data_IF_533826590764
#
_entry.id   IF_533826590764
#
_cell.length_a   1.000
_cell.length_b   1.000
_cell.length_c   1.000
_cell.angle_alpha   90.00
_cell.angle_beta   90.00
_cell.angle_gamma   90.00
#
_symmetry.space_group_name_H-M   'P 1'
#
loop_
_entity.id
_entity.type
_entity.pdbx_description
1 polymer ?
#
# COMPACT_ATOMS: atom_id res chain seq x y z
N UNK A 1 -2.53 -68.69 -20.07
CA UNK A 1 -2.74 -67.62 -21.15
C UNK A 1 -3.57 -66.60 -19.95
N UNK A 2 -4.82 -66.66 -19.51
CA UNK A 2 -5.82 -65.69 -18.59
C UNK A 2 -5.27 -65.48 -17.49
N UNK A 3 -4.51 -66.69 -16.69
CA UNK A 3 -4.00 -66.37 -15.37
C UNK A 3 -2.43 -65.25 -15.25
N UNK A 4 -1.85 -65.38 -15.89
CA UNK A 4 -0.59 -64.42 -16.96
C UNK A 4 -1.39 -63.23 -16.67
N UNK A 5 -2.41 -62.89 -17.44
CA UNK A 5 -2.93 -61.26 -17.98
C UNK A 5 -3.36 -61.13 -16.46
N UNK A 6 -4.43 -61.73 -15.85
CA UNK A 6 -5.15 -61.65 -14.33
C UNK A 6 -3.80 -60.99 -13.40
N UNK A 7 -2.68 -61.55 -13.23
CA UNK A 7 -1.74 -61.49 -12.87
C UNK A 7 -0.74 -60.36 -13.18
N UNK A 8 -0.92 -59.81 -14.26
CA UNK A 8 -0.14 -58.50 -14.87
C UNK A 8 -1.23 -57.20 -14.99
N UNK A 9 -1.99 -57.23 -14.30
CA UNK A 9 -3.37 -56.52 -14.36
C UNK A 9 -3.36 -56.09 -12.76
N UNK A 10 -3.03 -57.24 -11.79
CA UNK A 10 -3.05 -56.66 -10.80
C UNK A 10 -2.20 -56.10 -10.30
N UNK A 11 -1.29 -56.34 -10.52
CA UNK A 11 0.19 -56.40 -10.22
C UNK A 11 0.44 -55.10 -11.24
N UNK A 12 0.07 -54.41 -11.90
CA UNK A 12 0.12 -52.87 -12.88
C UNK A 12 -1.28 -52.41 -11.68
N UNK A 13 -2.18 -52.83 -11.70
CA UNK A 13 -3.23 -52.34 -10.58
C UNK A 13 -2.22 -51.70 -9.16
N UNK A 14 -1.84 -52.59 -8.66
CA UNK A 14 -1.04 -52.36 -7.45
C UNK A 14 -0.04 -51.50 -7.26
N UNK A 15 1.09 -51.76 -8.60
CA UNK A 15 2.41 -50.62 -8.91
C UNK A 15 1.79 -49.29 -9.31
N UNK A 16 0.37 -49.20 -9.98
CA UNK A 16 0.04 -47.94 -10.67
C UNK A 16 -0.39 -47.01 -8.75
N UNK A 17 -1.34 -47.88 -7.86
CA UNK A 17 -1.96 -47.00 -6.94
C UNK A 17 -0.62 -46.77 -5.71
N UNK A 18 0.23 -48.03 -5.62
CA UNK A 18 1.59 -47.47 -4.83
C UNK A 18 2.06 -46.25 -5.44
N UNK A 19 2.68 -45.78 -7.04
CA UNK A 19 2.75 -44.92 -7.32
C UNK A 19 2.12 -43.35 -6.96
N UNK A 20 0.75 -43.78 -7.33
CA UNK A 20 -0.31 -43.12 -6.64
C UNK A 20 0.05 -42.13 -5.55
N UNK A 21 0.19 -43.56 -4.32
CA UNK A 21 0.26 -42.83 -2.98
C UNK A 21 1.60 -42.66 -2.42
N UNK A 22 2.38 -42.79 -3.20
CA UNK A 22 4.32 -42.20 -3.18
C UNK A 22 3.69 -40.39 -3.72
N UNK A 23 3.35 -40.32 -4.65
CA UNK A 23 3.60 -39.01 -5.86
C UNK A 23 2.25 -37.68 -4.86
N UNK A 24 1.32 -38.65 -4.51
CA UNK A 24 0.60 -37.89 -3.93
C UNK A 24 0.16 -38.00 -2.03
N UNK A 25 0.83 -36.93 -1.61
CA UNK A 25 1.07 -36.97 0.01
C UNK A 25 0.00 -36.90 0.38
N UNK A 26 -1.48 -36.06 -0.22
CA UNK A 26 -2.46 -35.91 0.30
C UNK A 26 -3.50 -37.01 0.83
N UNK A 27 -2.77 -38.00 0.32
CA UNK A 27 -3.78 -39.72 -0.10
C UNK A 27 -3.18 -40.35 1.40
N UNK A 28 -1.88 -39.69 1.70
CA UNK A 28 -2.40 -40.55 3.42
C UNK A 28 -2.56 -39.52 4.53
N UNK A 29 -2.51 -38.43 4.37
CA UNK A 29 -3.13 -37.63 5.68
C UNK A 29 -4.36 -37.60 5.59
N UNK A 30 -5.28 -38.32 6.83
CA UNK A 30 -6.28 -38.53 7.09
C UNK A 30 -7.15 -37.42 7.37
N UNK A 31 -6.71 -35.79 7.50
CA UNK A 31 -7.72 -34.91 7.62
C UNK A 31 -8.12 -34.77 6.05
N UNK A 32 -6.84 -35.30 5.33
CA UNK A 32 -7.51 -34.69 3.47
C UNK A 32 -8.79 -35.79 3.09
N UNK A 33 -8.92 -36.85 3.75
CA UNK A 33 -10.49 -37.78 3.65
C UNK A 33 -11.37 -37.18 4.40
N UNK A 34 -11.85 -36.55 5.46
CA UNK A 34 -12.70 -35.71 5.49
C UNK A 34 -12.82 -34.22 5.16
N UNK A 35 -11.70 -33.88 4.48
CA UNK A 35 -11.64 -32.49 3.54
C UNK A 35 -12.91 -33.02 2.32
N UNK A 36 -12.15 -33.99 1.73
CA UNK A 36 -12.82 -34.85 0.70
C UNK A 36 -14.00 -34.99 0.77
N UNK A 37 -14.86 -35.66 1.54
CA UNK A 37 -16.20 -36.28 2.30
C UNK A 37 -17.20 -34.39 2.07
N UNK A 38 -16.00 -34.12 3.30
CA UNK A 38 -17.29 -32.86 3.19
C UNK A 38 -17.18 -31.81 1.65
N UNK A 39 -16.29 -31.70 1.14
CA UNK A 39 -16.24 -31.16 -0.73
C UNK A 39 -17.75 -32.15 -1.24
N UNK A 40 -17.26 -33.45 -1.09
CA UNK A 40 -18.27 -34.68 -2.18
C UNK A 40 -19.85 -34.16 -1.63
N UNK A 41 -20.06 -34.39 0.10
CA UNK A 41 -21.36 -34.13 0.08
C UNK A 41 -22.04 -32.46 0.35
N UNK A 42 -21.22 -31.22 0.02
CA UNK A 42 -21.29 -30.33 -0.72
C UNK A 42 -22.19 -30.38 -1.81
N UNK A 43 -21.02 -30.92 -2.50
CA UNK A 43 -21.43 -30.81 -3.97
C UNK A 43 -22.50 -31.43 -4.73
N UNK A 44 -23.01 -32.42 -4.20
CA UNK A 44 -23.97 -33.16 -3.98
C UNK A 44 -25.56 -33.28 -3.41
N UNK A 45 -25.35 -32.64 -1.90
CA UNK A 45 -26.69 -32.68 -1.65
C UNK A 45 -26.56 -31.19 -1.23
N UNK A 46 -25.76 -29.69 -1.17
CA UNK A 46 -26.29 -28.63 -1.27
C UNK A 46 -27.06 -27.84 -1.74
N UNK A 47 -28.05 -27.44 -1.40
CA UNK A 47 -29.40 -27.27 -1.69
C UNK A 47 -29.68 -26.19 -2.75
N UNK A 48 -28.69 -25.10 -2.68
CA UNK A 48 -28.78 -24.15 -3.74
C UNK A 48 -27.35 -24.35 -4.86
N UNK A 49 -26.92 -25.52 -4.53
CA UNK A 49 -25.67 -25.90 -5.56
C UNK A 49 -24.47 -25.40 -5.58
N UNK A 50 -23.16 -25.58 -5.60
CA UNK A 50 -22.16 -25.29 -4.85
C UNK A 50 -21.04 -25.05 -6.05
N UNK A 51 -20.39 -24.35 -6.42
CA UNK A 51 -19.32 -23.92 -6.99
C UNK A 51 -18.04 -24.31 -6.74
N UNK A 52 -17.48 -25.71 -7.65
CA UNK A 52 -16.25 -26.10 -7.23
C UNK A 52 -14.98 -25.16 -7.13
N UNK A 53 -14.88 -24.27 -8.16
CA UNK A 53 -13.75 -23.33 -7.85
C UNK A 53 -13.63 -22.34 -6.46
N UNK A 54 -15.06 -22.04 -5.81
CA UNK A 54 -15.10 -21.42 -5.09
C UNK A 54 -14.88 -22.11 -3.44
N UNK A 55 -15.47 -23.19 -3.68
CA UNK A 55 -14.89 -24.41 -2.23
C UNK A 55 -13.57 -24.63 -2.08
N UNK A 56 -12.59 -24.57 -3.30
CA UNK A 56 -11.26 -24.99 -3.30
C UNK A 56 -10.49 -23.96 -2.86
N UNK A 57 -10.82 -22.51 -3.65
CA UNK A 57 -10.38 -21.47 -2.98
C UNK A 57 -10.71 -21.20 -1.55
N UNK A 58 -12.12 -21.61 -0.91
CA UNK A 58 -12.23 -21.20 0.80
C UNK A 58 -11.23 -22.28 1.34
N UNK A 59 -11.20 -23.06 0.95
CA UNK A 59 -10.36 -24.44 1.94
C UNK A 59 -8.89 -23.76 1.50
N UNK A 60 -8.46 -23.02 0.24
CA UNK A 60 -7.11 -22.72 0.39
C UNK A 60 -6.77 -21.61 1.18
N UNK A 61 -7.44 -20.86 1.45
CA UNK A 61 -7.62 -19.65 2.10
C UNK A 61 -7.84 -19.75 4.02
N UNK A 62 -8.67 -20.80 3.88
CA UNK A 62 -9.06 -21.42 5.56
C UNK A 62 -7.42 -22.39 6.05
N UNK A 63 -6.87 -23.28 5.30
CA UNK A 63 -5.52 -23.46 5.32
C UNK A 63 -4.81 -22.73 5.71
N UNK A 64 -4.26 -21.74 4.95
CA UNK A 64 -3.45 -20.82 5.27
C UNK A 64 -4.10 -19.55 6.41
N UNK A 65 -5.49 -19.39 6.61
CA UNK A 65 -5.43 -18.74 8.34
C UNK A 65 -5.65 -19.55 9.14
N UNK A 66 -5.63 -20.93 8.94
CA UNK A 66 -5.22 -21.97 10.42
C UNK A 66 -3.93 -21.85 10.98
N UNK A 67 -3.24 -21.54 10.14
CA UNK A 67 -1.55 -20.46 10.62
C UNK A 67 -1.61 -19.35 12.14
N UNK A 68 -2.94 -18.88 11.63
CA UNK A 68 -2.51 -17.67 12.86
C UNK A 68 -1.33 -16.85 12.61
N UNK A 69 -0.90 -16.66 11.33
CA UNK A 69 -0.31 -15.60 10.71
C UNK A 69 -0.88 -14.94 9.98
N UNK A 70 -1.06 -13.40 10.16
CA UNK A 70 -1.82 -12.33 9.72
C UNK A 70 -0.85 -11.53 8.33
N UNK A 71 0.30 -12.61 8.04
CA UNK A 71 1.12 -11.81 6.87
C UNK A 71 1.25 -13.42 6.27
N UNK A 72 0.92 -14.14 6.46
CA UNK A 72 0.68 -15.45 5.33
C UNK A 72 -1.06 -15.73 4.91
N UNK A 73 -1.28 -15.64 3.44
CA UNK A 73 -2.16 -15.43 2.80
C UNK A 73 -2.69 -16.35 1.86
N UNK A 74 -3.16 -16.85 1.49
CA UNK A 74 -3.84 -17.03 -0.08
C UNK A 74 -4.87 -16.16 -0.79
N UNK A 75 -4.47 -15.49 -2.23
CA UNK A 75 -5.03 -14.68 -2.81
C UNK A 75 -5.50 -15.15 -4.10
N UNK A 76 -7.13 -15.07 -3.88
CA UNK A 76 -7.29 -15.65 -5.23
C UNK A 76 -7.79 -14.93 -6.24
N UNK A 77 -7.45 -15.77 -7.50
CA UNK A 77 -7.51 -15.29 -9.11
C UNK A 77 -7.01 -13.61 -9.16
N UNK A 78 -7.80 -12.64 -9.23
CA UNK A 78 -7.95 -10.93 -9.51
C UNK A 78 -6.75 -10.48 -8.37
N UNK A 79 -7.24 -11.14 -7.15
CA UNK A 79 -6.69 -10.65 -6.57
C UNK A 79 -4.79 -10.82 -6.69
N UNK A 80 -5.03 -12.13 -6.33
CA UNK A 80 -3.57 -12.67 -6.79
C UNK A 80 -2.77 -11.94 -7.46
N UNK A 81 -3.27 -11.71 -8.83
CA UNK A 81 -3.17 -10.75 -10.09
C UNK A 81 -2.56 -9.38 -9.62
N UNK A 82 -3.79 -8.75 -8.73
CA UNK A 82 -3.50 -7.12 -8.79
C UNK A 82 -2.22 -6.96 -7.39
N UNK A 83 -2.31 -8.28 -6.59
CA UNK A 83 -1.19 -8.06 -5.58
C UNK A 83 0.45 -8.42 -6.45
N UNK A 84 0.41 -9.38 -7.33
CA UNK A 84 1.77 -9.23 -8.17
C UNK A 84 1.78 -7.79 -8.79
N UNK A 85 0.83 -7.32 -9.14
CA UNK A 85 1.14 -5.65 -10.30
C UNK A 85 1.22 -4.57 -9.45
N UNK A 86 0.90 -4.72 -8.02
CA UNK A 86 1.56 -3.80 -7.04
C UNK A 86 2.88 -3.96 -7.12
N UNK A 87 3.76 -4.22 -7.06
CA UNK A 87 5.30 -4.50 -7.03
C UNK A 87 6.01 -4.48 -8.36
N UNK A 88 5.21 -4.49 -9.93
CA UNK A 88 5.39 -4.51 -10.99
C UNK A 88 5.89 -3.13 -11.39
N UNK A 89 6.22 -2.16 -12.25
CA UNK A 89 6.56 -1.06 -12.23
C UNK A 89 5.58 -0.56 -13.25
N UNK A 90 4.38 -1.13 -13.37
CA UNK A 90 3.23 -0.67 -13.83
C UNK A 90 2.18 -1.23 -13.46
N UNK A 91 0.94 -0.91 -13.58
CA UNK A 91 -0.45 -1.62 -13.38
C UNK A 91 -1.60 -1.33 -14.84
N UNK A 92 -2.31 -2.22 -15.22
CA UNK A 92 -3.11 -1.66 -16.35
C UNK A 92 -4.42 -1.49 -16.28
N UNK A 93 -4.58 -0.05 -16.30
CA UNK A 93 -5.63 0.41 -16.73
C UNK A 93 -5.81 1.82 -16.97
N UNK A 94 -6.99 2.65 -16.77
CA UNK A 94 -6.94 4.31 -17.49
C UNK A 94 -6.15 4.92 -16.49
N UNK A 95 -5.74 4.95 -15.38
CA UNK A 95 -4.23 5.82 -14.86
C UNK A 95 -5.04 7.22 -14.49
N UNK A 96 -6.21 7.32 -13.58
CA UNK A 96 -6.45 8.24 -12.73
C UNK A 96 -6.38 7.89 -11.25
N UNK A 97 -6.32 9.54 -10.69
CA UNK A 97 -6.67 9.26 -9.32
C UNK A 97 -8.15 9.99 -9.17
N UNK A 98 -9.06 8.48 -8.42
CA UNK A 98 -10.01 8.93 -7.91
C UNK A 98 -10.59 9.59 -6.11
N UNK A 99 -11.38 10.33 -5.81
CA UNK A 99 -11.78 10.52 -5.35
C UNK A 99 -13.63 10.03 -5.29
N UNK A 100 -14.12 10.24 -3.91
CA UNK A 100 -15.32 9.95 -3.87
C UNK A 100 -16.33 11.19 -3.06
N UNK A 101 -17.17 11.67 -3.72
CA UNK A 101 -17.78 12.79 -3.28
C UNK A 101 -19.57 12.89 -3.04
N UNK A 102 -20.29 13.03 -2.36
CA UNK A 102 -21.64 13.00 -2.22
C UNK A 102 -22.19 11.48 -3.06
N UNK A 103 -21.34 10.50 -3.25
CA UNK A 103 -21.81 8.93 -3.95
C UNK A 103 -21.69 9.34 -4.81
N UNK A 104 -20.69 10.32 -5.48
CA UNK A 104 -20.21 9.66 -6.92
C UNK A 104 -18.62 10.40 -7.11
N UNK A 105 -17.76 9.11 -8.04
CA UNK A 105 -16.70 9.51 -8.36
C UNK A 105 -16.10 10.57 -8.88
N UNK A 106 -14.87 10.96 -8.18
CA UNK A 106 -14.74 12.34 -9.19
C UNK A 106 -13.07 11.55 -9.77
N UNK A 107 -12.52 12.46 -10.74
CA UNK A 107 -11.10 12.09 -11.00
C UNK A 107 -10.69 13.42 -10.44
N UNK A 108 -9.91 12.93 -9.57
CA UNK A 108 -8.91 14.30 -8.72
C UNK A 108 -7.73 14.50 -9.66
N UNK A 109 -7.38 13.39 -9.96
CA UNK A 109 -5.83 13.97 -11.00
C UNK A 109 -6.08 12.75 -12.25
N UNK A 110 -5.30 13.17 -13.34
CA UNK A 110 -4.58 12.69 -14.15
C UNK A 110 -3.16 12.28 -14.30
N UNK A 111 -3.04 10.71 -14.02
CA UNK A 111 -1.36 10.37 -13.70
C UNK A 111 -0.80 10.43 -15.01
N UNK A 112 0.13 11.12 -15.11
CA UNK A 112 1.19 11.45 -16.33
C UNK A 112 1.67 9.98 -17.02
N UNK A 113 1.60 10.28 -18.11
CA UNK A 113 2.05 9.27 -19.15
C UNK A 113 1.48 7.90 -19.53
N UNK A 114 0.16 8.16 -18.77
CA UNK A 114 -0.75 7.02 -18.66
C UNK A 114 -1.73 7.26 -19.81
N UNK A 115 -3.14 6.09 -19.83
CA UNK A 115 -3.87 6.40 -20.93
C UNK A 115 -4.64 7.50 -20.70
N UNK A 116 -5.32 8.23 -19.96
CA UNK A 116 -5.72 8.68 -19.41
C UNK A 116 -5.65 10.31 -19.84
N UNK A 117 -4.13 10.99 -19.68
CA UNK A 117 -3.71 11.79 -20.04
C UNK A 117 -4.03 11.85 -21.81
N UNK A 118 -4.31 11.25 -22.43
CA UNK A 118 -4.69 11.20 -23.95
C UNK A 118 -6.23 11.25 -24.24
N UNK A 119 -6.31 11.19 -23.51
CA UNK A 119 -7.93 10.70 -23.83
C UNK A 119 -9.26 11.41 -23.47
N UNK A 120 -8.61 12.67 -23.65
CA UNK A 120 -9.51 13.80 -23.46
C UNK A 120 -10.57 14.03 -21.70
N UNK A 121 -10.29 12.78 -21.12
CA UNK A 121 -10.86 13.55 -19.54
C UNK A 121 -9.65 14.05 -19.11
N UNK A 122 -10.17 15.11 -17.91
CA UNK A 122 -9.79 16.08 -17.15
C UNK A 122 -10.43 15.92 -15.81
N UNK A 123 -9.58 16.45 -14.95
CA UNK A 123 -9.68 16.83 -13.28
C UNK A 123 -10.96 17.31 -13.05
N UNK A 124 -11.65 16.73 -12.31
CA UNK A 124 -13.59 17.25 -11.92
C UNK A 124 -14.08 16.53 -12.70
N UNK A 125 -13.87 15.57 -13.64
CA UNK A 125 -14.87 14.68 -14.12
C UNK A 125 -15.40 13.97 -13.86
N UNK A 126 -16.65 14.11 -13.45
CA UNK A 126 -17.51 12.79 -12.66
C UNK A 126 -17.77 11.54 -13.19
N UNK A 127 -17.55 10.45 -12.49
CA UNK A 127 -18.23 9.24 -14.04
C UNK A 127 -19.72 8.86 -13.49
N UNK A 128 -20.21 8.47 -15.01
CA UNK A 128 -21.67 8.10 -14.52
C UNK A 128 -21.96 6.69 -15.09
N UNK A 129 -20.90 6.29 -16.00
CA UNK A 129 -20.71 4.52 -16.27
C UNK A 129 -19.56 4.33 -16.79
N UNK A 130 -19.53 3.18 -16.80
CA UNK A 130 -18.33 2.62 -17.03
C UNK A 130 -18.32 1.20 -17.75
N UNK A 131 -18.69 1.18 -18.85
CA UNK A 131 -18.97 -0.53 -20.05
C UNK A 131 -19.71 -0.76 -19.92
N UNK A 132 -20.87 0.34 -19.86
CA UNK A 132 -22.53 0.50 -19.88
C UNK A 132 -23.01 0.01 -18.39
N UNK A 133 -22.14 -0.43 -17.34
CA UNK A 133 -22.33 -0.11 -15.86
C UNK A 133 -22.57 1.14 -15.33
N UNK A 134 -23.62 1.59 -14.69
CA UNK A 134 -24.02 3.13 -13.80
C UNK A 134 -23.05 3.12 -12.92
N UNK A 135 -22.11 4.10 -12.20
CA UNK A 135 -21.23 4.07 -11.65
C UNK A 135 -22.11 4.49 -9.92
N UNK A 136 -23.53 4.84 -10.34
CA UNK A 136 -24.54 5.37 -8.97
C UNK A 136 -24.53 3.94 -8.12
N UNK A 137 -23.97 4.26 -6.50
CA UNK A 137 -24.23 2.86 -6.11
C UNK A 137 -23.45 1.90 -5.74
N UNK A 138 -22.19 2.16 -6.66
CA UNK A 138 -20.98 1.25 -6.74
C UNK A 138 -20.13 1.85 -5.20
N UNK A 139 -19.09 1.01 -5.11
CA UNK A 139 -18.57 1.72 -3.80
C UNK A 139 -17.20 1.65 -4.34
N UNK A 140 -16.29 2.44 -4.30
CA UNK A 140 -14.55 2.35 -4.93
C UNK A 140 -13.86 1.81 -5.24
N UNK A 141 -14.29 0.35 -4.94
CA UNK A 141 -13.14 -0.69 -5.29
C UNK A 141 -14.00 -1.49 -6.24
N UNK A 142 -15.34 -1.64 -6.71
CA UNK A 142 -15.68 -2.10 -7.73
C UNK A 142 -15.24 -0.90 -8.45
N UNK A 143 -15.89 -0.08 -8.52
CA UNK A 143 -15.28 1.00 -9.48
C UNK A 143 -13.90 0.82 -10.09
N UNK A 144 -13.04 0.67 -8.95
CA UNK A 144 -11.35 0.16 -9.45
C UNK A 144 -11.44 -0.91 -10.50
N UNK A 145 -12.14 -2.01 -10.41
CA UNK A 145 -12.79 -3.08 -10.85
C UNK A 145 -12.87 -2.74 -12.74
N UNK A 146 -13.74 -1.78 -12.96
CA UNK A 146 -14.37 -1.72 -13.83
C UNK A 146 -13.51 -0.61 -14.67
N UNK A 147 -12.14 -0.03 -14.16
CA UNK A 147 -11.32 0.63 -14.78
C UNK A 147 -10.37 0.41 -14.89
N UNK A 148 -10.10 -1.27 -14.39
CA UNK A 148 -8.69 -1.63 -14.66
C UNK A 148 -9.17 -2.62 -15.73
N UNK A 149 -8.92 -3.79 -16.06
CA UNK A 149 -9.02 -5.02 -17.10
C UNK A 149 -7.48 -5.30 -18.01
N UNK A 150 -7.79 -6.04 -18.53
CA UNK A 150 -6.71 -6.45 -20.20
C UNK A 150 -6.30 -5.48 -20.71
N UNK A 151 -4.63 -5.74 -20.66
CA UNK A 151 -4.04 -4.53 -21.51
C UNK A 151 -4.73 -4.45 -23.01
N UNK A 152 -5.21 -3.37 -23.84
CA UNK A 152 -5.66 -3.21 -24.77
C UNK A 152 -6.78 -3.07 -25.03
N UNK A 153 -7.55 -3.74 -23.77
CA UNK A 153 -9.29 -3.36 -24.23
C UNK A 153 -9.48 -1.65 -24.10
N UNK A 154 -10.60 -1.72 -24.32
CA UNK A 154 -11.21 -0.16 -23.80
C UNK A 154 -12.24 -0.12 -23.33
N UNK A 155 -12.28 0.86 -22.34
CA UNK A 155 -13.02 1.22 -21.41
C UNK A 155 -13.96 2.20 -22.01
N UNK A 156 -15.10 2.10 -21.94
CA UNK A 156 -15.81 3.07 -22.46
C UNK A 156 -17.08 4.08 -21.32
N UNK A 157 -16.20 5.09 -21.41
CA UNK A 157 -16.85 5.66 -19.78
C UNK A 157 -17.57 6.72 -20.53
N UNK A 158 -18.75 7.30 -19.73
CA UNK A 158 -19.96 8.32 -19.70
C UNK A 158 -19.38 8.83 -18.50
N UNK A 159 -18.92 10.37 -18.92
CA UNK A 159 -18.62 11.25 -17.63
C UNK A 159 -19.69 12.67 -17.53
N UNK A 160 -19.60 13.41 -16.14
CA UNK A 160 -20.26 14.65 -16.35
C UNK A 160 -18.98 15.31 -15.98
N UNK A 161 -19.13 16.67 -17.10
CA UNK A 161 -18.37 17.44 -17.15
C UNK A 161 -19.06 19.05 -16.48
N UNK A 162 -18.33 19.57 -15.74
CA UNK A 162 -19.04 21.50 -15.08
C UNK A 162 -18.72 21.93 -16.34
N UNK A 163 -19.50 22.86 -16.63
CA UNK A 163 -19.66 23.38 -17.97
C UNK A 163 -20.03 23.00 -19.01
N UNK A 164 -20.55 21.57 -18.87
CA UNK A 164 -21.13 20.59 -20.29
C UNK A 164 -22.72 20.58 -19.80
N UNK A 165 -23.50 20.71 -21.11
CA UNK A 165 -25.01 20.65 -20.79
C UNK A 165 -25.22 18.60 -20.83
N UNK A 166 -24.15 18.25 -21.47
CA UNK A 166 -24.79 16.87 -21.40
C UNK A 166 -23.78 15.98 -21.52
N UNK A 167 -23.60 14.91 -20.48
CA UNK A 167 -22.60 13.39 -20.40
C UNK A 167 -21.84 13.45 -21.82
N UNK A 168 -20.60 13.61 -21.55
CA UNK A 168 -19.76 12.89 -22.37
C UNK A 168 -19.16 11.58 -22.66
N UNK A 169 -19.38 11.21 -23.67
CA UNK A 169 -18.52 10.01 -23.85
C UNK A 169 -17.53 9.77 -24.31
N UNK A 170 -16.67 9.35 -23.67
CA UNK A 170 -15.08 9.09 -23.96
C UNK A 170 -14.57 7.67 -23.35
N UNK A 171 -13.78 7.05 -24.61
CA UNK A 171 -13.03 5.60 -24.56
C UNK A 171 -11.46 5.99 -24.38
N UNK A 172 -11.23 5.03 -23.35
CA UNK A 172 -10.18 5.07 -22.95
C UNK A 172 -9.32 3.64 -23.76
N UNK A 173 -8.28 3.57 -24.13
CA UNK A 173 -7.66 2.03 -24.36
C UNK A 173 -6.81 1.93 -23.29
N UNK A 174 -7.10 0.34 -22.19
CA UNK A 174 -6.81 0.38 -20.81
C UNK A 174 -5.50 0.29 -21.20
N UNK A 175 -4.28 0.58 -20.66
CA UNK A 175 -2.80 0.51 -20.55
C UNK A 175 -1.53 0.49 -19.77
N UNK A 176 -0.54 0.54 -19.63
CA UNK A 176 0.39 0.84 -18.62
C UNK A 176 0.36 2.01 -17.65
N UNK A 177 -0.10 2.07 -16.39
CA UNK A 177 -0.20 2.86 -15.47
C UNK A 177 0.74 3.15 -14.55
N UNK A 178 1.57 3.85 -14.91
CA UNK A 178 3.20 3.97 -13.74
C UNK A 178 2.69 4.24 -12.51
N UNK A 179 3.51 3.30 -11.43
CA UNK A 179 3.60 3.34 -10.02
C UNK A 179 4.99 3.84 -9.71
N UNK A 180 5.09 5.50 -9.45
CA UNK A 180 6.10 6.25 -9.36
C UNK A 180 6.17 5.69 -7.51
N UNK A 181 7.31 5.30 -7.04
CA UNK A 181 7.16 4.86 -6.02
C UNK A 181 8.51 5.61 -5.39
N UNK A 182 9.61 6.50 -5.79
CA UNK A 182 9.77 8.36 -5.58
C UNK A 182 9.70 9.07 -5.62
N UNK A 183 9.77 10.21 -5.36
CA UNK A 183 9.40 11.77 -5.31
C UNK A 183 10.40 12.59 -4.59
N UNK A 184 11.12 13.60 -5.42
CA UNK A 184 12.32 14.05 -4.71
C UNK A 184 12.24 15.94 -4.68
N UNK A 185 12.95 16.14 -3.90
CA UNK A 185 12.76 17.70 -3.93
C UNK A 185 14.48 18.12 -3.07
N UNK A 186 14.42 19.64 -3.82
CA UNK A 186 15.54 20.66 -3.39
C UNK A 186 15.05 21.41 -1.96
N UNK A 187 15.07 21.21 -0.72
CA UNK A 187 15.08 22.04 -0.05
C UNK A 187 16.12 23.38 0.49
N UNK A 188 15.65 23.98 1.07
CA UNK A 188 16.92 24.66 1.59
C UNK A 188 17.94 24.61 2.20
N UNK A 189 19.22 25.52 2.16
CA UNK A 189 20.39 25.07 2.59
C UNK A 189 21.27 23.80 1.83
N UNK A 190 20.57 23.31 0.61
CA UNK A 190 21.06 22.33 -0.04
C UNK A 190 20.86 20.94 0.62
N UNK A 191 19.36 20.67 1.19
CA UNK A 191 19.32 19.67 1.56
C UNK A 191 18.19 18.96 0.79
N UNK A 192 18.80 17.72 0.01
CA UNK A 192 18.09 16.95 -0.97
C UNK A 192 17.18 16.05 -0.11
N UNK A 193 15.34 16.56 -0.48
CA UNK A 193 15.02 15.41 -0.28
C UNK A 193 14.31 14.05 -0.83
N UNK A 194 14.36 12.79 -0.28
CA UNK A 194 14.04 11.94 -0.95
C UNK A 194 12.61 11.31 -0.33
N UNK A 195 11.27 10.92 -1.42
CA UNK A 195 10.40 10.40 -0.50
C UNK A 195 10.50 9.12 -1.14
N UNK A 196 10.35 7.51 -0.32
CA UNK A 196 10.00 6.29 -1.39
C UNK A 196 9.06 5.95 -0.38
N UNK A 197 7.78 5.85 -1.13
CA UNK A 197 6.55 5.43 -0.73
C UNK A 197 6.58 3.68 -0.39
N UNK A 198 6.98 3.24 -1.04
CA UNK A 198 7.30 1.54 -1.27
C UNK A 198 8.63 0.79 -1.93
N UNK A 199 8.78 0.03 -1.99
CA UNK A 199 9.76 -1.08 -2.76
C UNK A 199 9.24 -1.58 -3.63
N UNK A 200 9.07 -1.53 -4.99
CA UNK A 200 8.72 -2.16 -5.77
C UNK A 200 9.84 -1.93 -7.10
N UNK A 201 9.84 -3.06 -8.01
CA UNK A 201 10.66 -3.05 -8.88
C UNK A 201 11.33 -2.03 -10.07
N UNK A 202 11.03 -0.73 -9.76
CA UNK A 202 11.69 0.24 -10.41
C UNK A 202 12.20 1.12 -9.29
N UNK A 203 12.04 0.72 -8.10
CA UNK A 203 12.27 2.13 -6.91
C UNK A 203 13.82 2.72 -7.01
N UNK A 204 14.78 1.74 -7.01
CA UNK A 204 15.89 1.79 -6.94
C UNK A 204 16.52 2.73 -8.05
N UNK A 205 15.88 2.63 -9.52
CA UNK A 205 16.39 3.27 -10.79
C UNK A 205 15.66 4.89 -10.82
N UNK A 206 14.63 4.55 -9.86
CA UNK A 206 14.17 6.02 -9.56
C UNK A 206 14.77 7.17 -8.43
N UNK A 207 15.28 6.23 -7.53
CA UNK A 207 15.93 6.57 -6.13
C UNK A 207 17.43 7.24 -6.95
N UNK A 208 18.36 6.48 -7.89
CA UNK A 208 19.56 6.64 -8.51
C UNK A 208 19.00 8.12 -9.15
N UNK A 209 17.98 7.61 -10.07
CA UNK A 209 18.15 9.22 -10.72
C UNK A 209 17.67 10.32 -9.99
N UNK A 210 16.71 10.24 -8.98
CA UNK A 210 16.59 11.17 -7.79
C UNK A 210 17.60 11.56 -7.39
N UNK A 211 18.33 10.92 -6.71
CA UNK A 211 20.05 11.38 -5.98
C UNK A 211 20.63 12.56 -7.13
N UNK A 212 21.27 11.67 -8.16
CA UNK A 212 21.82 12.34 -9.10
C UNK A 212 21.52 13.80 -9.96
N UNK A 213 19.71 13.48 -9.66
CA UNK A 213 19.36 15.13 -10.39
C UNK A 213 19.60 15.48 -9.07
N UNK A 214 19.71 15.60 -7.49
CA UNK A 214 19.96 16.20 -6.79
C UNK A 214 20.91 16.67 -6.42
N UNK A 215 22.55 15.36 -6.79
CA UNK A 215 23.82 15.91 -6.88
C UNK A 215 24.18 16.74 -8.00
N UNK A 216 23.37 17.53 -8.89
CA UNK A 216 23.73 18.26 -9.78
C UNK A 216 23.36 19.14 -9.62
N UNK A 217 22.42 19.47 -8.82
CA UNK A 217 21.70 20.85 -8.31
C UNK A 217 22.24 21.32 -6.83
N UNK A 218 23.66 20.43 -6.55
CA UNK A 218 24.35 20.93 -5.77
C UNK A 218 24.15 20.31 -4.28
N UNK A 219 23.34 19.42 -3.89
CA UNK A 219 23.07 18.90 -2.99
C UNK A 219 23.85 18.56 -1.58
N UNK A 220 24.07 18.80 -0.70
CA UNK A 220 25.17 19.01 0.65
C UNK A 220 24.60 18.09 1.88
N UNK A 221 23.13 17.63 1.80
CA UNK A 221 23.02 16.39 2.63
C UNK A 221 21.55 15.73 1.88
N UNK A 222 21.52 14.66 2.80
CA UNK A 222 20.07 13.62 2.28
C UNK A 222 19.22 13.58 3.59
N UNK A 223 17.59 14.11 3.23
CA UNK A 223 17.04 13.50 3.80
C UNK A 223 16.14 12.48 3.56
N UNK A 224 16.02 11.44 4.01
CA UNK A 224 15.39 10.11 3.71
C UNK A 224 13.89 10.07 4.11
N UNK A 225 12.67 10.16 3.43
CA UNK A 225 11.37 10.22 4.22
C UNK A 225 11.04 8.71 3.76
N UNK A 226 10.84 7.91 5.12
CA UNK A 226 10.49 6.53 5.03
C UNK A 226 9.03 6.43 5.79
N UNK A 227 8.77 7.08 6.50
CA UNK A 227 6.94 7.23 7.06
C UNK A 227 5.80 6.99 6.02
N UNK A 228 4.82 6.43 6.76
CA UNK A 228 4.00 5.31 6.09
C UNK A 228 4.80 4.28 4.94
N UNK A 229 5.73 4.41 4.42
CA UNK A 229 6.27 3.28 3.84
C UNK A 229 6.09 1.50 4.34
N UNK A 230 5.21 0.82 3.75
CA UNK A 230 4.76 -0.52 4.49
C UNK A 230 5.74 -1.58 4.07
N UNK A 231 7.10 -1.02 3.13
CA UNK A 231 8.15 -1.40 2.69
C UNK A 231 8.15 -2.41 1.18
N UNK A 232 8.34 -3.28 1.13
CA UNK A 232 8.18 -4.91 -0.25
C UNK A 232 9.15 -5.10 -0.71
N UNK A 233 9.76 -5.30 -2.17
CA UNK A 233 10.88 -6.39 -2.56
C UNK A 233 12.12 -5.62 -1.32
N UNK A 234 13.10 -6.92 -1.18
CA UNK A 234 14.01 -6.74 -0.73
C UNK A 234 15.10 -6.43 -1.50
N UNK A 235 15.16 -6.63 -3.03
CA UNK A 235 16.18 -6.60 -4.05
C UNK A 235 16.50 -4.79 -4.00
N UNK A 236 15.56 -4.23 -4.11
CA UNK A 236 15.72 -2.61 -4.21
C UNK A 236 16.40 -2.00 -3.13
N UNK A 237 15.55 -2.33 -2.39
CA UNK A 237 16.01 -2.15 -1.30
C UNK A 237 17.74 -2.26 -0.87
N UNK A 238 18.18 -3.75 -1.07
CA UNK A 238 19.32 -3.89 -1.30
C UNK A 238 20.60 -3.32 -2.14
N UNK A 239 19.76 -2.81 -3.42
CA UNK A 239 20.23 -2.25 -4.36
C UNK A 239 20.61 -0.37 -4.30
N UNK A 240 19.39 0.18 -3.18
CA UNK A 240 19.44 1.28 -2.52
C UNK A 240 20.53 1.39 -1.21
N UNK A 241 20.68 0.66 -0.76
CA UNK A 241 21.48 0.49 0.96
C UNK A 241 23.03 0.19 -0.06
N UNK A 242 23.46 -0.18 -1.06
CA UNK A 242 24.52 0.13 -1.29
C UNK A 242 25.36 0.65 -1.77
N UNK A 243 24.28 2.52 -2.06
CA UNK A 243 24.63 4.05 -2.31
C UNK A 243 25.47 3.97 -1.19
N UNK A 244 24.97 3.80 0.23
CA UNK A 244 25.41 4.47 1.30
C UNK A 244 26.38 3.50 2.55
N UNK A 245 25.90 1.86 2.83
CA UNK A 245 26.52 1.04 3.55
C UNK A 245 27.98 1.05 2.97
N UNK A 246 28.86 0.83 3.77
CA UNK A 246 30.50 1.02 3.45
C UNK A 246 30.24 -0.64 3.43
N UNK A 247 31.58 -0.65 2.08
CA UNK A 247 31.63 -1.86 1.23
C UNK A 247 32.03 -2.70 2.33
N UNK A 248 31.60 -4.11 2.24
CA UNK A 248 31.75 -5.35 2.98
C UNK A 248 30.66 -5.34 4.29
N UNK A 249 30.46 -4.34 4.63
CA UNK A 249 28.97 -4.44 5.84
C UNK A 249 27.87 -5.19 6.04
N UNK A 250 27.32 -5.38 6.52
CA UNK A 250 25.69 -5.95 6.54
C UNK A 250 24.82 -5.09 6.38
N UNK A 251 24.02 -5.50 5.42
CA UNK A 251 23.15 -4.78 4.97
C UNK A 251 21.74 -5.79 5.99
N UNK A 252 21.78 -6.80 5.86
CA UNK A 252 20.55 -7.38 6.55
C UNK A 252 21.34 -8.75 6.64
N UNK A 253 20.47 -9.88 7.17
CA UNK A 253 20.38 -11.26 7.33
C UNK A 253 19.26 -11.65 6.74
N UNK A 254 19.05 -13.30 6.14
CA UNK A 254 17.37 -13.66 6.06
C UNK A 254 18.08 -15.27 6.54
N UNK A 255 17.09 -15.76 7.72
CA UNK A 255 17.03 -16.56 8.38
C UNK A 255 16.09 -17.33 8.24
N UNK A 256 16.18 -18.73 7.45
CA UNK A 256 15.01 -19.43 6.90
C UNK A 256 14.75 -20.05 8.62
N UNK A 257 13.73 -21.04 8.57
CA UNK A 257 12.90 -21.65 9.81
C UNK A 257 14.04 -23.12 9.92
N UNK A 258 14.30 -23.01 11.24
CA UNK A 258 15.53 -24.06 11.60
C UNK A 258 16.87 -23.67 11.53
N UNK A 259 17.40 -22.47 10.76
CA UNK A 259 18.54 -21.95 10.43
C UNK A 259 18.78 -22.63 9.27
N UNK A 260 18.16 -23.60 8.52
CA UNK A 260 18.76 -24.31 8.00
C UNK A 260 19.11 -23.72 6.75
N UNK A 261 18.86 -22.72 6.57
CA UNK A 261 20.14 -21.31 5.78
C UNK A 261 19.89 -20.02 6.18
N UNK A 262 21.32 -19.42 5.98
CA UNK A 262 20.99 -17.86 6.48
C UNK A 262 21.82 -17.44 4.95
N UNK A 263 21.53 -16.44 4.45
CA UNK A 263 21.55 -15.39 3.49
C UNK A 263 22.13 -14.19 4.58
N UNK A 264 23.93 -13.82 4.52
CA UNK A 264 24.21 -12.19 4.48
C UNK A 264 23.85 -11.56 3.54
N UNK A 265 22.92 -10.30 3.50
CA UNK A 265 23.32 -9.53 1.98
C UNK A 265 24.58 -8.26 2.57
N UNK A 266 25.47 -8.12 2.14
CA UNK A 266 26.87 -7.34 2.21
C UNK A 266 26.79 -6.36 1.16
N UNK A 267 27.24 -4.99 2.06
CA UNK A 267 27.46 -3.87 0.74
C UNK A 267 28.18 -4.01 -0.46
N UNK A 268 28.15 -3.77 -1.93
CA UNK A 268 28.99 -4.09 -2.65
C UNK A 268 29.13 -2.25 -2.91
N UNK A 269 28.87 -1.34 -1.98
CA UNK A 269 29.32 0.16 -2.09
C UNK A 269 30.41 0.36 -3.27
N UNK A 270 30.32 1.04 -4.22
CA UNK A 270 31.10 1.20 -5.18
C UNK A 270 32.26 2.48 -4.82
N UNK A 271 31.50 3.85 -4.29
CA UNK A 271 32.12 5.14 -4.04
C UNK A 271 31.95 5.17 -2.55
N UNK A 272 32.77 5.50 -1.29
CA UNK A 272 31.80 5.55 0.03
C UNK A 272 31.41 7.36 -0.18
N UNK A 273 29.97 7.01 0.08
CA UNK A 273 29.12 8.30 0.60
C UNK A 273 29.68 9.18 1.52
N UNK A 274 29.70 10.60 1.56
CA UNK A 274 30.12 11.06 2.49
C UNK A 274 29.45 12.86 2.66
N UNK A 275 28.05 12.73 2.10
CA UNK A 275 27.08 13.89 2.24
C UNK A 275 26.26 13.39 3.71
N UNK A 276 25.86 14.00 4.75
CA UNK A 276 25.22 13.47 5.99
C UNK A 276 23.84 13.12 5.67
N UNK A 277 23.02 12.19 6.54
CA UNK A 277 22.00 11.14 6.23
C UNK A 277 20.77 11.17 7.37
N UNK A 278 20.01 12.02 7.09
CA UNK A 278 18.71 11.90 8.34
C UNK A 278 17.44 10.88 7.42
N UNK A 279 16.78 9.56 8.45
CA UNK A 279 15.83 9.25 7.96
C UNK A 279 14.30 9.68 8.66
N UNK A 280 13.41 9.89 7.72
CA UNK A 280 12.00 10.21 9.08
C UNK A 280 11.52 8.63 8.95
N UNK A 281 10.73 8.27 10.15
CA UNK A 281 10.41 7.07 10.31
C UNK A 281 8.99 7.28 11.19
N UNK A 282 8.00 6.80 10.67
CA UNK A 282 6.84 6.12 11.58
C UNK A 282 6.20 5.14 12.06
N UNK A 283 5.46 4.46 12.58
CA UNK A 283 5.15 3.34 13.10
C UNK A 283 4.36 2.39 11.44
N UNK A 284 3.80 3.29 10.45
CA UNK A 284 3.85 2.19 9.56
C UNK A 284 5.14 2.82 8.58
N UNK A 285 6.19 2.90 8.67
CA UNK A 285 7.77 2.31 8.08
C UNK A 285 7.57 0.80 8.63
N UNK A 286 7.44 0.41 7.38
CA UNK A 286 7.69 -1.68 8.24
C UNK A 286 8.70 -1.66 7.23
N UNK A 287 8.71 -3.62 7.41
CA UNK A 287 9.73 -4.25 6.48
C UNK A 287 10.88 -3.82 5.71
N UNK A 288 10.59 -3.53 4.47
CA UNK A 288 12.38 -3.65 3.65
C UNK A 288 12.72 -1.57 3.64
N UNK A 289 11.91 -0.97 4.51
CA UNK A 289 11.78 0.36 4.90
C UNK A 289 12.73 0.32 6.38
N UNK A 290 12.67 -0.68 7.23
CA UNK A 290 13.33 -1.23 8.31
C UNK A 290 14.44 -1.56 7.92
N UNK A 291 15.05 -2.36 7.13
CA UNK A 291 15.59 -2.82 6.91
C UNK A 291 16.75 -2.12 6.71
N UNK A 292 16.33 -1.22 5.13
CA UNK A 292 17.61 0.04 4.90
C UNK A 292 17.50 0.84 6.05
N UNK A 293 16.55 1.17 7.16
CA UNK A 293 16.61 1.92 8.06
C UNK A 293 17.83 1.65 9.20
N UNK A 294 17.66 0.44 9.20
CA UNK A 294 18.62 -0.78 10.28
C UNK A 294 20.02 -0.20 9.34
N UNK A 295 19.95 -0.98 8.52
CA UNK A 295 21.31 -0.60 7.70
C UNK A 295 22.11 0.88 7.74
N UNK A 296 21.22 1.68 7.11
CA UNK A 296 22.19 3.11 7.03
C UNK A 296 22.34 3.82 8.90
N UNK A 297 21.05 3.42 9.93
CA UNK A 297 21.47 3.69 11.75
C UNK A 297 22.63 3.21 11.89
N UNK A 298 23.30 2.15 11.76
CA UNK A 298 24.26 1.13 12.35
C UNK A 298 25.25 1.25 10.99
N UNK A 299 25.54 1.55 9.97
CA UNK A 299 26.75 1.55 9.35
C UNK A 299 27.29 2.55 8.39
N UNK A 300 26.33 3.39 8.18
CA UNK A 300 25.93 4.70 7.61
C UNK A 300 26.24 6.35 8.22
N UNK A 301 25.50 6.29 9.45
CA UNK A 301 26.06 7.50 10.39
C UNK A 301 24.72 8.08 10.30
N UNK A 302 23.55 6.91 9.43
CA UNK A 302 22.14 8.04 8.88
C UNK A 302 21.81 8.19 11.24
N UNK A 303 20.82 9.64 11.29
CA UNK A 303 20.72 10.11 11.81
C UNK A 303 18.72 9.39 11.73
N UNK A 304 18.00 8.86 12.68
CA UNK A 304 17.01 8.37 12.42
C UNK A 304 15.74 9.34 13.45
N UNK A 305 14.88 9.80 12.56
CA UNK A 305 13.63 10.46 13.64
C UNK A 305 12.61 9.95 13.18
N UNK A 306 11.95 10.49 14.55
CA UNK A 306 10.15 10.35 14.53
C UNK A 306 9.39 9.71 15.41
N UNK A 307 9.04 8.42 14.96
CA UNK A 307 8.43 7.40 15.81
C UNK A 307 8.85 5.86 15.81
N UNK A 308 8.72 5.01 16.66
CA UNK A 308 9.15 3.96 16.47
C UNK A 308 8.31 3.20 15.47
N UNK A 309 9.52 2.55 14.86
CA UNK A 309 8.51 1.74 13.64
C UNK A 309 7.54 0.27 13.57
N UNK A 310 7.23 0.07 12.77
CA UNK A 310 5.99 -0.91 12.68
C UNK A 310 6.53 -2.54 13.61
N UNK A 311 7.62 -2.99 13.37
CA UNK A 311 8.65 -4.26 13.71
C UNK A 311 7.95 -5.35 12.58
N UNK A 312 8.13 -5.59 11.93
CA UNK A 312 7.97 -6.03 10.54
C UNK A 312 9.72 -7.24 10.30
N UNK A 313 9.42 -7.61 11.17
CA UNK A 313 11.29 -8.92 11.19
C UNK A 313 10.71 -9.84 10.29
N UNK A 314 10.28 -9.99 9.40
CA UNK A 314 9.72 -11.52 8.65
C UNK A 314 9.73 -11.10 7.38
N UNK A 315 9.94 -12.40 6.67
CA UNK A 315 9.92 -12.14 5.08
C UNK A 315 9.18 -13.45 4.56
N UNK A 316 8.11 -12.82 3.56
CA UNK A 316 6.83 -13.60 2.91
C UNK A 316 7.25 -13.91 1.86
N UNK A 317 7.17 -15.53 1.55
CA UNK A 317 7.59 -15.71 -0.24
C UNK A 317 5.98 -15.21 -0.89
N UNK A 318 6.01 -15.03 -1.86
CA UNK A 318 5.01 -15.31 -2.67
C UNK A 318 5.04 -15.94 -3.86
N UNK A 319 4.21 -17.28 -4.46
CA UNK A 319 4.17 -18.10 -5.63
C UNK A 319 2.87 -17.67 -5.85
N UNK A 320 2.90 -17.29 -7.37
CA UNK A 320 1.80 -16.98 -8.18
C UNK A 320 1.57 -18.12 -8.75
N UNK A 321 0.28 -18.89 -8.80
CA UNK A 321 -0.11 -19.97 -9.46
C UNK A 321 -0.77 -20.21 -10.97
N UNK A 322 -1.14 -20.99 -11.89
CA UNK A 322 -0.97 -20.81 -13.15
C UNK A 322 -2.63 -19.92 -12.91
N UNK A 323 -3.42 -20.39 -12.40
CA UNK A 323 -4.60 -19.58 -12.41
C UNK A 323 -5.04 -18.23 -12.15
N UNK A 324 -3.53 -17.47 -11.31
CA UNK A 324 -3.57 -15.75 -10.87
C UNK A 324 -3.50 -16.07 -9.79
N UNK A 325 -3.76 -17.25 -9.03
CA UNK A 325 -3.75 -17.14 -7.23
C UNK A 325 -2.82 -17.19 -6.87
N UNK A 326 -2.51 -16.60 -5.54
CA UNK A 326 -0.64 -16.14 -4.97
C UNK A 326 -0.52 -17.38 -3.53
N UNK A 327 0.12 -17.86 -3.27
CA UNK A 327 0.43 -17.87 -2.24
C UNK A 327 1.41 -17.40 -1.59
N UNK A 328 1.11 -16.52 -0.72
CA UNK A 328 1.74 -15.64 0.22
C UNK A 328 2.46 -16.14 1.48
N UNK A 329 3.37 -16.40 1.89
CA UNK A 329 3.80 -17.66 3.10
C UNK A 329 5.36 -16.93 3.74
N UNK A 330 5.07 -16.63 5.17
CA UNK A 330 6.30 -16.60 6.00
C UNK A 330 7.02 -17.41 6.03
N UNK A 331 8.42 -17.81 5.46
CA UNK A 331 9.01 -18.57 5.07
C UNK A 331 10.85 -18.26 6.13
N UNK A 332 10.97 -17.13 6.57
CA UNK A 332 11.92 -16.27 6.98
C UNK A 332 11.78 -15.53 8.00
N UNK A 333 13.16 -15.42 8.68
CA UNK A 333 12.80 -14.11 9.81
C UNK A 333 14.22 -13.26 9.22
N UNK A 334 14.35 -12.12 9.01
CA UNK A 334 15.30 -11.34 9.01
C UNK A 334 15.76 -10.77 10.04
N UNK A 335 16.95 -10.38 9.70
CA UNK A 335 18.09 -9.97 11.19
C UNK A 335 18.83 -8.30 10.74
N UNK A 336 19.01 -7.72 11.48
CA UNK A 336 19.49 -6.56 11.73
C UNK A 336 21.22 -6.30 11.11
N UNK A 337 22.30 -5.90 10.61
CA UNK A 337 23.28 -5.67 10.81
C UNK A 337 23.98 -6.58 11.68
N UNK A 338 23.61 -5.94 13.53
CA UNK A 338 24.13 -6.77 14.84
C UNK A 338 23.53 -7.74 14.85
N UNK A 339 22.45 -8.63 13.96
CA UNK A 339 21.99 -9.87 14.49
C UNK A 339 20.36 -9.67 14.90
N UNK A 340 20.33 -8.73 15.58
CA UNK A 340 19.17 -8.79 15.93
C UNK A 340 17.97 -8.76 15.04
N UNK A 341 16.89 -9.59 15.91
CA UNK A 341 15.81 -10.05 15.13
C UNK A 341 14.16 -8.75 15.70
N UNK A 342 14.36 -7.99 15.38
CA UNK A 342 12.74 -6.77 15.74
C UNK A 342 11.38 -6.98 15.30
N UNK A 343 11.17 -8.51 14.83
CA UNK A 343 9.68 -8.79 15.18
C UNK A 343 8.90 -8.13 15.95
N UNK A 344 8.03 -7.60 15.91
CA UNK A 344 7.28 -7.13 17.13
C UNK A 344 7.62 -6.08 17.77
N UNK A 345 8.62 -5.68 17.43
CA UNK A 345 9.38 -4.38 18.28
C UNK A 345 10.09 -3.35 17.59
N UNK A 346 10.01 -3.31 16.11
CA UNK A 346 10.14 -1.80 15.72
C UNK A 346 12.02 -1.99 16.03
N UNK A 347 12.11 -0.37 15.29
CA UNK A 347 13.38 0.69 15.59
C UNK A 347 13.13 1.76 16.25
N UNK A 348 13.47 1.80 17.46
CA UNK A 348 13.61 2.86 18.15
C UNK A 348 14.59 3.75 17.75
N UNK A 349 13.63 5.15 17.22
CA UNK A 349 14.76 6.48 17.08
C UNK A 349 15.56 6.90 17.05
N UNK A 350 16.79 7.39 16.85
CA UNK A 350 17.35 7.76 17.66
C UNK A 350 17.25 9.49 18.51
N UNK A 351 16.01 9.59 17.63
CA UNK A 351 15.44 11.22 17.72
C UNK A 351 14.02 11.07 17.79
N UNK A 352 13.89 11.05 18.72
CA UNK A 352 11.97 10.66 19.41
C UNK A 352 11.25 12.09 18.72
N UNK A 353 10.32 12.07 18.07
CA UNK A 353 10.00 13.56 17.03
C UNK A 353 8.02 12.67 17.66
N UNK A 354 7.23 13.29 18.11
CA UNK A 354 6.02 12.99 17.69
C UNK A 354 5.06 13.78 16.29
N UNK A 355 4.57 13.21 15.40
CA UNK A 355 3.48 13.88 14.19
C UNK A 355 2.81 15.28 15.78
N UNK A 356 2.53 16.00 14.87
CA UNK A 356 1.09 16.79 15.36
C UNK A 356 0.34 15.95 15.81
N UNK A 357 -0.81 16.16 16.68
CA UNK A 357 -1.80 15.13 17.28
C UNK A 357 -2.96 15.31 16.17
N UNK A 358 -3.18 16.75 15.67
CA UNK A 358 -3.81 16.76 14.29
C UNK A 358 -3.84 15.82 13.04
N UNK A 359 -2.45 15.43 12.59
CA UNK A 359 -1.86 14.83 11.68
C UNK A 359 -2.63 13.27 11.87
N UNK A 360 -2.56 12.79 13.16
CA UNK A 360 -3.32 11.57 13.44
C UNK A 360 -4.70 11.11 13.92
N UNK A 361 -5.38 12.39 13.15
CA UNK A 361 -7.20 12.81 13.34
C UNK A 361 -7.66 11.69 12.19
N UNK A 362 -9.01 10.84 12.35
CA UNK A 362 -9.06 9.92 11.42
C UNK A 362 -9.31 10.82 10.04
N UNK A 363 -9.06 10.11 8.76
CA UNK A 363 -10.28 10.28 7.13
C UNK A 363 -11.30 10.62 7.78
N UNK A 364 -11.88 11.74 7.19
CA UNK A 364 -13.41 11.51 6.92
C UNK A 364 -13.87 11.05 5.76
N UNK A 365 -14.71 9.58 6.12
CA UNK A 365 -14.95 8.87 4.91
C UNK A 365 -16.17 9.84 4.33
N UNK A 366 -16.87 9.33 3.07
CA UNK A 366 -17.43 9.59 1.97
C UNK A 366 -18.51 9.29 2.47
N UNK A 367 -19.48 10.47 1.72
CA UNK A 367 -20.93 10.58 2.30
C UNK A 367 -21.51 10.96 3.55
N UNK A 368 -20.56 12.14 3.99
CA UNK A 368 -20.54 12.86 5.32
C UNK A 368 -21.07 14.01 5.05
N UNK A 369 -22.58 13.88 5.62
CA UNK A 369 -23.32 14.71 6.01
C UNK A 369 -23.79 14.99 7.60
N UNK A 370 -22.82 16.11 8.42
CA UNK A 370 -23.32 16.55 9.73
C UNK A 370 -23.54 18.00 9.44
N UNK A 371 -24.82 18.08 10.53
CA UNK A 371 -25.05 19.33 10.88
C UNK A 371 -25.82 18.96 12.22
N UNK A 372 -26.90 20.34 12.42
CA UNK A 372 -27.09 20.62 13.76
C UNK A 372 -27.91 19.30 14.49
N UNK A 373 -27.32 18.70 15.51
CA UNK A 373 -28.06 17.57 16.29
C UNK A 373 -27.32 16.38 16.18
N UNK A 374 -26.54 16.43 15.39
CA UNK A 374 -25.49 15.24 15.14
C UNK A 374 -24.42 14.98 15.60
N UNK A 375 -23.98 13.81 16.32
CA UNK A 375 -23.10 13.71 17.66
C UNK A 375 -22.24 12.43 17.29
N UNK A 376 -21.19 12.02 18.19
CA UNK A 376 -20.39 11.08 18.23
C UNK A 376 -18.92 11.99 17.65
N UNK A 377 -17.80 10.12 17.12
CA UNK A 377 -16.62 10.09 16.87
C UNK A 377 -16.23 11.19 15.31
N UNK A 378 -17.09 11.45 14.43
CA UNK A 378 -16.78 12.07 13.34
C UNK A 378 -17.28 13.44 13.45
N UNK A 379 -17.96 14.10 14.53
CA UNK A 379 -18.63 15.25 14.86
C UNK A 379 -17.06 15.97 15.07
N UNK A 380 -16.61 15.23 16.27
CA UNK A 380 -15.24 15.25 17.49
C UNK A 380 -14.40 15.53 16.55
N UNK A 381 -14.07 14.74 15.35
CA UNK A 381 -13.19 14.98 14.69
C UNK A 381 -12.74 15.98 13.55
N UNK A 382 -14.19 16.98 12.91
CA UNK A 382 -14.63 17.66 12.19
C UNK A 382 -14.25 18.93 13.41
N UNK A 383 -14.96 18.69 14.36
CA UNK A 383 -14.65 19.74 15.46
C UNK A 383 -12.61 20.14 15.80
N UNK A 384 -12.23 18.96 15.64
CA UNK A 384 -10.67 19.35 16.16
C UNK A 384 -10.38 19.62 14.77
N UNK A 385 -10.69 19.30 13.71
CA UNK A 385 -9.66 19.23 12.52
C UNK A 385 -9.89 21.79 12.33
N UNK A 386 -11.42 21.77 12.76
CA UNK A 386 -11.51 23.19 12.43
C UNK A 386 -10.47 24.05 13.65
N UNK A 387 -10.72 23.39 14.83
CA UNK A 387 -9.88 24.14 15.83
C UNK A 387 -8.29 24.47 15.51
N UNK A 388 -7.62 23.48 14.70
CA UNK A 388 -6.58 23.11 14.29
C UNK A 388 -6.25 24.24 13.06
N UNK A 389 -7.53 24.24 12.21
CA UNK A 389 -7.26 25.65 11.18
C UNK A 389 -7.78 26.96 11.57
N UNK A 390 -8.20 27.05 13.24
CA UNK A 390 -8.35 28.48 13.94
C UNK A 390 -10.07 28.64 13.91
N UNK A 391 -10.65 27.73 14.11
CA UNK A 391 -11.92 27.98 13.71
C UNK A 391 -12.87 27.80 15.34
N UNK A 392 -13.25 28.51 15.63
CA UNK A 392 -13.81 28.09 17.25
C UNK A 392 -15.35 28.30 17.18
N UNK A 393 -15.31 26.49 17.34
CA UNK A 393 -16.09 25.46 17.18
C UNK A 393 -17.63 25.24 18.81
N UNK A 394 -17.23 26.06 19.82
CA UNK A 394 -17.60 26.50 21.02
C UNK A 394 -16.88 25.44 21.69
N UNK A 395 -17.73 25.14 22.44
CA UNK A 395 -17.22 23.65 23.67
C UNK A 395 -16.74 22.38 23.12
N UNK A 396 -17.14 21.84 22.04
CA UNK A 396 -16.37 21.10 21.56
C UNK A 396 -16.25 19.59 21.43
N UNK A 397 -17.59 19.46 21.92
CA UNK A 397 -18.07 18.26 22.78
C UNK A 397 -18.67 17.15 22.06
N UNK A 398 -17.89 17.02 20.87
CA UNK A 398 -18.29 15.92 19.86
C UNK A 398 -19.84 15.74 19.46
N UNK A 399 -21.06 17.12 19.80
CA UNK A 399 -22.17 17.45 19.36
C UNK A 399 -21.95 18.53 18.22
N UNK A 400 -22.43 18.50 16.80
CA UNK A 400 -22.88 18.97 16.09
C UNK A 400 -24.29 20.38 16.80
N UNK A 401 -23.43 21.31 17.50
CA UNK A 401 -24.34 22.25 18.09
C UNK A 401 -24.19 23.77 16.67
N UNK A 402 -24.62 24.80 17.29
CA UNK A 402 -25.21 26.15 16.51
C UNK A 402 -23.50 26.99 16.58
N UNK A 403 -22.38 26.45 17.19
CA UNK A 403 -21.62 26.98 17.38
C UNK A 403 -20.51 26.43 16.45
N UNK A 404 -20.82 25.09 16.84
CA UNK A 404 -20.00 23.99 15.31
C UNK A 404 -20.11 24.41 14.01
N UNK A 405 -21.84 24.42 13.87
CA UNK A 405 -22.55 25.03 12.46
C UNK A 405 -22.18 26.80 12.15
N UNK A 406 -21.90 26.91 12.77
CA UNK A 406 -21.10 28.58 12.81
C UNK A 406 -20.06 28.40 12.28
N UNK A 407 -19.21 27.96 12.71
CA UNK A 407 -17.58 27.45 12.49
C UNK A 407 -17.62 26.88 11.17
N UNK A 408 -18.74 25.71 10.54
CA UNK A 408 -18.14 25.34 9.21
C UNK A 408 -18.98 26.44 8.22
N UNK A 409 -19.76 27.33 8.46
CA UNK A 409 -19.79 28.43 7.58
C UNK A 409 -18.96 29.16 7.23
N UNK A 410 -18.18 29.64 7.99
CA UNK A 410 -17.05 30.29 8.24
C UNK A 410 -15.97 29.75 8.03
N UNK A 411 -15.30 28.13 7.93
CA UNK A 411 -14.95 27.84 6.97
C UNK A 411 -15.38 27.76 5.11
N UNK A 412 -16.62 27.41 5.34
CA UNK A 412 -17.44 27.09 3.86
C UNK A 412 -17.23 28.43 3.24
N UNK A 413 -17.16 29.86 4.31
CA UNK A 413 -17.39 30.96 3.37
C UNK A 413 -15.89 31.59 2.96
N UNK A 414 -14.91 30.99 3.69
CA UNK A 414 -13.36 31.41 3.26
C UNK A 414 -12.86 30.41 2.27
N UNK A 415 -13.33 29.39 2.47
CA UNK A 415 -12.70 28.48 1.20
C UNK A 415 -13.59 28.39 -0.08
N UNK A 416 -14.36 29.27 -0.09
CA UNK A 416 -15.61 30.05 -1.41
C UNK A 416 -16.33 28.64 -1.83
N UNK A 417 -16.80 28.01 -0.62
CA UNK A 417 -17.80 26.79 -0.67
C UNK A 417 -19.43 27.60 -0.18
N UNK A 418 -20.78 26.83 -0.66
CA UNK A 418 -21.74 26.95 -0.28
C UNK A 418 -21.97 26.89 1.03
N UNK A 419 -22.30 27.88 2.20
CA UNK A 419 -22.12 28.31 3.08
C UNK A 419 -23.51 27.98 4.36
N UNK A 420 -24.04 26.58 3.90
CA UNK A 420 -24.96 25.65 4.23
C UNK A 420 -25.38 25.61 5.92
N UNK A 421 -23.71 25.30 6.83
CA UNK A 421 -23.78 25.23 7.79
C UNK A 421 -23.70 23.26 8.11
N UNK A 422 -23.20 22.75 7.44
CA UNK A 422 -23.47 21.51 7.23
C UNK A 422 -22.02 21.14 6.68
N UNK A 423 -21.60 20.07 7.30
CA UNK A 423 -20.11 19.54 6.86
C UNK A 423 -20.42 18.34 5.87
N UNK A 424 -20.34 18.33 4.79
CA UNK A 424 -20.60 17.71 3.61
C UNK A 424 -18.87 17.42 3.06
N UNK A 425 -18.96 16.61 2.33
CA UNK A 425 -17.41 15.69 1.37
C UNK A 425 -16.93 16.81 0.44
N UNK A 426 -17.73 17.55 0.32
CA UNK A 426 -16.71 18.78 -0.75
C UNK A 426 -15.81 19.76 0.45
N UNK A 427 -16.49 20.11 2.01
CA UNK A 427 -16.02 21.05 2.67
C UNK A 427 -15.00 19.92 3.12
N UNK A 428 -15.42 18.74 3.84
CA UNK A 428 -14.01 17.83 4.44
C UNK A 428 -12.77 17.82 3.42
N UNK A 429 -13.30 17.37 2.28
CA UNK A 429 -11.62 17.20 1.21
C UNK A 429 -10.94 18.63 1.47
N UNK A 430 -11.61 19.54 0.93
CA UNK A 430 -10.93 21.17 1.46
C UNK A 430 -10.28 20.70 2.39
N UNK A 431 -11.11 20.93 4.05
CA UNK A 431 -10.37 20.81 5.06
C UNK A 431 -9.28 19.60 5.44
N UNK A 432 -9.36 18.74 4.74
CA UNK A 432 -8.00 17.84 4.79
C UNK A 432 -6.75 18.37 3.64
N UNK A 433 -7.46 19.00 2.91
CA UNK A 433 -6.33 19.62 1.88
C UNK A 433 -5.64 21.04 3.10
N UNK A 434 -6.19 21.55 4.08
CA UNK A 434 -5.66 22.87 4.47
C UNK A 434 -4.89 22.03 5.38
N UNK A 435 -5.32 20.57 5.98
CA UNK A 435 -4.41 20.18 7.13
C UNK A 435 -3.01 19.83 6.70
N UNK A 436 -3.28 19.15 5.42
CA UNK A 436 -1.89 18.57 4.78
C UNK A 436 -1.34 20.13 4.27
N UNK A 437 -1.34 20.68 3.90
CA UNK A 437 -0.71 22.02 3.95
C UNK A 437 -0.21 22.90 4.69
N UNK A 438 -0.73 22.42 5.59
CA UNK A 438 -0.57 23.32 7.67
C UNK A 438 0.63 22.15 8.02
N UNK A 439 0.21 20.67 7.91
CA UNK A 439 1.57 19.80 8.17
C UNK A 439 2.83 19.87 7.25
N UNK A 440 2.69 20.01 5.99
CA UNK A 440 4.06 20.66 5.32
C UNK A 440 4.86 21.59 5.91
N UNK A 441 4.12 22.45 5.90
CA UNK A 441 5.31 23.46 6.68
C UNK A 441 5.63 23.26 7.86
N UNK A 442 4.79 22.63 9.23
CA UNK A 442 5.24 22.80 10.10
C UNK A 442 5.76 21.33 11.28
N UNK A 443 6.19 20.44 9.94
CA UNK A 443 6.17 19.06 10.10
C UNK A 443 7.84 19.36 11.45
N UNK A 444 7.30 18.80 12.12
CA UNK A 444 8.00 18.67 13.27
C UNK A 444 9.18 17.90 13.43
N UNK A 445 9.13 16.73 12.53
CA UNK A 445 9.95 15.59 12.75
C UNK A 445 10.91 15.89 11.53
N UNK A 446 10.26 16.46 10.05
CA UNK A 446 11.30 17.12 9.21
C UNK A 446 11.79 18.20 9.45
N UNK A 447 11.91 19.30 10.52
CA UNK A 447 12.39 20.00 11.12
C UNK A 447 13.25 19.73 11.87
N UNK A 448 13.21 18.97 12.17
CA UNK A 448 14.23 18.12 13.37
C UNK A 448 15.24 17.29 12.45
N UNK A 449 15.08 16.99 11.68
CA UNK A 449 15.53 16.13 10.59
C UNK A 449 16.79 17.21 9.84
N UNK A 450 15.97 18.15 9.48
CA UNK A 450 16.76 19.30 8.78
C UNK A 450 17.85 19.87 10.07
N UNK A 451 18.03 19.96 10.82
CA UNK A 451 18.57 20.93 12.04
C UNK A 451 19.40 20.25 12.02
N UNK A 452 19.22 18.64 12.12
CA UNK A 452 20.62 17.49 12.51
C UNK A 452 21.41 17.68 11.67
N UNK A 453 20.82 17.77 10.27
CA UNK A 453 21.46 17.75 9.23
C UNK A 453 22.63 19.06 8.75
N UNK A 454 22.04 19.83 9.27
CA UNK A 454 22.43 21.16 9.23
C UNK A 454 24.12 21.25 10.33
N UNK A 455 23.58 20.77 11.55
CA UNK A 455 24.84 20.22 12.60
C UNK A 455 25.57 19.64 12.00
N UNK A 456 25.82 18.60 11.08
CA UNK A 456 26.45 17.64 10.70
C UNK A 456 27.11 18.73 9.40
N UNK A 457 27.08 19.99 8.82
CA UNK A 457 27.78 20.29 7.84
C UNK A 457 28.89 20.69 8.10
#
# INVERSE_FOLDING_TARGET
MAVLLTVAVVVGFAGGRFSMLLQYPIMKEPAFRNLSYAYKEIMNRYLEGADSKALVDGAAEGMVGSLGDPYSVYLTGDRGEQYISSYEDHFVGIGVEIREEDGRFIIDKLIKTAPAEKSGLKAGDVFVSIDGTSAKGLDLTKLKELVQGKEGTTAKLTVEREGSSKPLAISVVRGAVPVLTVTSNMLPDGVGEITISRFAEKTANEFNAAIEALQKKGMKSLLLDLRGNPGGLLEPTITIANRFVPKGKTIVQVVYKGETRVITHQSKQKEPWKLPIAILVDAHTASSAEVLTAALKATAGAKVVGQKTFGKGIVQNFRQLKDGSVLKLTEAQWRSPDGQWIHKKGIEPGYVVAAPDYAQLPRLAAGLKLGIGDYGDKVQTVQSMLQVLGYAVGAGKGIYDADTAAAVRSFQANEKLPQTGTMNDKAAYRMMVMLTNKFDKEDPQRIKAVSLLEAAK
#
